data_IF_363813195396
#
_entry.id   IF_363813195396
#
_cell.length_a   1.000
_cell.length_b   1.000
_cell.length_c   1.000
_cell.angle_alpha   90.00
_cell.angle_beta   90.00
_cell.angle_gamma   90.00
#
_symmetry.space_group_name_H-M   'P 1'
#
loop_
_entity.id
_entity.type
_entity.pdbx_description
1 polymer ?
#
# COMPACT_ATOMS: atom_id res chain seq x y z
N UNK A 1 -12.55 -1.70 -3.11
CA UNK A 1 -12.37 -3.46 -2.89
C UNK A 1 -10.76 -3.95 -3.11
N UNK A 2 -10.81 -5.37 -2.81
CA UNK A 2 -9.53 -5.83 -1.88
C UNK A 2 -9.27 -6.06 -0.50
N UNK A 3 -8.03 -5.69 -0.34
CA UNK A 3 -7.78 -5.93 1.41
C UNK A 3 -7.73 -4.79 1.70
N UNK A 4 -8.65 -3.85 2.45
CA UNK A 4 -8.93 -2.59 3.05
C UNK A 4 -8.50 -2.66 4.77
N UNK A 5 -7.97 -3.94 5.00
CA UNK A 5 -7.04 -3.97 6.31
C UNK A 5 -6.20 -4.37 6.50
N UNK A 6 -5.00 -3.97 7.52
CA UNK A 6 -3.59 -4.39 7.47
C UNK A 6 -3.21 -4.40 8.72
N UNK A 7 -2.15 -5.37 9.20
CA UNK A 7 -1.74 -5.72 10.67
C UNK A 7 -0.31 -5.02 10.15
N UNK A 8 0.03 -4.97 11.38
CA UNK A 8 1.49 -4.25 11.66
C UNK A 8 2.35 -5.42 11.19
N UNK A 9 3.61 -5.05 10.33
CA UNK A 9 4.32 -5.64 9.91
C UNK A 9 5.45 -5.15 10.75
N UNK A 10 6.39 -5.94 10.82
CA UNK A 10 7.75 -5.62 11.34
C UNK A 10 9.00 -5.83 10.34
N UNK A 11 9.37 -4.65 9.96
CA UNK A 11 10.23 -5.23 8.73
C UNK A 11 11.45 -4.00 8.86
N UNK A 12 12.69 -4.03 7.87
CA UNK A 12 13.43 -3.16 8.02
C UNK A 12 12.70 -1.92 6.76
N UNK A 13 13.32 -0.85 7.48
CA UNK A 13 13.32 0.68 6.37
C UNK A 13 14.37 0.33 5.39
N UNK A 14 14.35 1.55 4.36
CA UNK A 14 15.38 1.58 3.29
C UNK A 14 17.22 2.31 4.05
N UNK A 15 17.16 2.45 5.36
CA UNK A 15 18.08 2.47 6.39
C UNK A 15 18.97 1.29 7.14
N UNK A 16 18.07 0.33 6.71
CA UNK A 16 18.43 -0.83 7.51
C UNK A 16 17.93 -0.71 9.24
N UNK A 17 17.09 0.25 9.48
CA UNK A 17 16.53 0.51 10.71
C UNK A 17 15.07 -0.17 11.26
N UNK A 18 14.97 -1.20 12.01
CA UNK A 18 13.56 -2.09 12.07
C UNK A 18 12.18 -0.86 12.40
N UNK A 19 11.24 -1.18 11.59
CA UNK A 19 9.94 -0.27 12.03
C UNK A 19 8.61 -1.35 11.48
N UNK A 20 7.78 -0.37 12.20
CA UNK A 20 6.00 -0.72 12.01
C UNK A 20 5.53 -0.48 11.04
N UNK A 21 5.56 -1.25 9.87
CA UNK A 21 4.77 -0.95 8.67
C UNK A 21 3.31 -1.28 8.73
N UNK A 22 2.10 -0.70 8.37
CA UNK A 22 0.59 -1.20 7.56
C UNK A 22 1.29 -1.14 5.85
N UNK A 23 0.88 -2.49 5.36
CA UNK A 23 0.84 -2.52 4.06
C UNK A 23 -0.11 -2.39 3.11
N UNK A 24 -0.16 -2.43 2.33
CA UNK A 24 -2.21 -2.80 1.24
C UNK A 24 -1.43 -2.66 -0.06
N UNK A 25 -0.86 -3.99 -0.16
CA UNK A 25 -0.76 -4.46 -1.76
C UNK A 25 -1.71 -4.92 -2.95
N UNK A 26 -3.54 -4.86 -1.98
CA UNK A 26 -4.49 -5.01 -3.09
C UNK A 26 -5.79 -4.36 -2.68
N UNK A 27 -5.56 -3.62 -3.63
CA UNK A 27 -6.59 -2.36 -3.42
C UNK A 27 -7.01 -2.01 -4.73
N UNK A 28 -8.31 -1.77 -4.69
CA UNK A 28 -9.25 -1.18 -6.19
C UNK A 28 -10.52 -0.65 -5.82
N UNK A 29 -10.38 0.50 -6.92
CA UNK A 29 -11.01 1.03 -6.97
C UNK A 29 -11.77 1.43 -8.47
N UNK A 30 -12.65 1.01 -8.74
CA UNK A 30 -14.39 0.58 -9.73
C UNK A 30 -14.08 2.10 -10.37
N UNK A 31 -14.50 3.21 -9.66
CA UNK A 31 -15.16 4.47 -11.05
C UNK A 31 -14.34 5.56 -10.86
N UNK A 32 -13.81 5.60 -11.35
CA UNK A 32 -12.73 6.95 -12.68
C UNK A 32 -13.40 7.98 -11.45
N UNK A 33 -12.21 8.84 -11.53
CA UNK A 33 -12.49 9.97 -10.24
C UNK A 33 -10.82 10.06 -9.51
N UNK A 34 -10.71 11.49 -9.25
CA UNK A 34 -9.73 11.61 -8.33
C UNK A 34 -10.10 11.55 -6.68
N UNK A 35 -9.17 10.91 -5.84
CA UNK A 35 -9.55 10.33 -4.74
C UNK A 35 -8.40 10.11 -3.76
N UNK A 36 -8.36 10.21 -2.69
CA UNK A 36 -7.29 10.10 -1.64
C UNK A 36 -7.73 8.73 -0.42
N UNK A 37 -6.93 8.19 -0.25
CA UNK A 37 -6.80 7.18 1.31
C UNK A 37 -6.98 7.70 2.36
N UNK A 38 -7.95 7.17 3.27
CA UNK A 38 -8.19 7.98 4.57
C UNK A 38 -7.80 6.60 5.52
N UNK A 39 -6.41 6.27 6.22
CA UNK A 39 -5.63 5.19 6.77
C UNK A 39 -6.02 5.19 8.10
N UNK A 40 -6.61 4.88 9.04
CA UNK A 40 -7.13 4.41 9.97
C UNK A 40 -6.70 3.68 11.44
N UNK A 41 -5.77 3.96 12.09
CA UNK A 41 -5.34 2.92 13.27
C UNK A 41 -6.15 2.25 14.02
N UNK A 42 -6.27 1.13 14.46
CA UNK A 42 -6.74 1.04 15.07
C UNK A 42 -6.16 0.02 16.35
N UNK A 43 -6.45 0.13 17.78
CA UNK A 43 -5.49 -0.76 18.56
C UNK A 43 -6.70 -1.67 18.88
N UNK A 44 -6.52 -3.03 19.58
CA UNK A 44 -6.94 -3.88 19.64
C UNK A 44 -6.84 -4.47 20.96
N UNK A 45 -7.48 -4.49 22.19
CA UNK A 45 -7.06 -4.63 23.94
C UNK A 45 -8.31 -5.99 24.54
N UNK A 46 -7.75 -6.67 24.58
CA UNK A 46 -8.92 -7.92 24.75
C UNK A 46 -9.90 -8.30 23.89
N UNK A 47 -11.58 -7.59 24.30
CA UNK A 47 -12.15 -7.30 23.42
C UNK A 47 -12.59 -6.51 22.51
N UNK A 48 -12.04 -5.10 22.91
CA UNK A 48 -12.30 -3.84 22.65
C UNK A 48 -11.15 -3.10 21.75
N UNK A 49 -12.35 -2.32 20.56
CA UNK A 49 -11.34 -1.65 19.52
C UNK A 49 -11.09 -0.25 19.85
N UNK A 50 -10.17 0.28 19.89
CA UNK A 50 -9.64 1.53 20.72
C UNK A 50 -9.11 2.40 19.11
N UNK A 51 -10.03 3.33 18.71
CA UNK A 51 -9.17 4.42 17.49
C UNK A 51 -8.10 4.91 18.16
N UNK A 52 -7.01 4.90 17.39
CA UNK A 52 -5.62 5.66 17.72
C UNK A 52 -5.44 7.26 16.99
N UNK A 53 -5.35 7.06 15.88
CA UNK A 53 -5.19 8.22 14.45
C UNK A 53 -5.86 7.58 13.61
N UNK A 54 -5.65 8.99 12.33
CA UNK A 54 -5.90 8.39 11.08
C UNK A 54 -5.32 9.45 10.29
N UNK A 55 -4.58 9.35 8.91
CA UNK A 55 -4.02 9.95 8.06
C UNK A 55 -4.49 9.91 6.39
N UNK A 56 -4.37 11.20 6.00
CA UNK A 56 -4.66 11.25 4.45
C UNK A 56 -3.97 10.82 3.30
N UNK A 57 -3.62 9.79 2.82
CA UNK A 57 -2.70 10.04 1.46
C UNK A 57 -2.78 11.08 0.50
N UNK A 58 -1.79 11.35 -0.15
CA UNK A 58 -1.98 12.60 -1.40
C UNK A 58 -3.19 12.15 -2.14
N UNK A 59 -3.38 12.77 -3.24
CA UNK A 59 -4.37 12.73 -4.23
C UNK A 59 -4.09 11.66 -5.40
N UNK A 60 -4.80 10.58 -5.84
CA UNK A 60 -4.31 9.76 -6.61
C UNK A 60 -5.78 9.60 -8.12
N UNK A 61 -5.46 9.61 -8.88
CA UNK A 61 -6.50 9.53 -10.14
C UNK A 61 -6.81 8.07 -10.51
N UNK A 62 -7.58 7.15 -10.49
CA UNK A 62 -8.19 6.16 -11.28
C UNK A 62 -8.64 6.86 -12.42
N UNK A 63 -8.13 6.18 -13.52
CA UNK A 63 -8.12 6.18 -15.08
C UNK A 63 -9.31 5.35 -15.63
N UNK A 64 -9.95 5.72 -16.28
CA UNK A 64 -10.33 4.45 -17.37
C UNK A 64 -9.39 3.49 -18.15
N UNK A 65 -9.90 2.66 -18.86
CA UNK A 65 -8.84 1.55 -19.42
C UNK A 65 -8.21 2.32 -20.76
N UNK A 66 -9.21 3.76 -21.19
CA UNK A 66 -8.27 4.03 -22.16
C UNK A 66 -7.24 5.03 -22.15
N UNK A 67 -7.43 5.73 -20.65
CA UNK A 67 -6.67 6.66 -20.55
C UNK A 67 -5.73 6.24 -19.32
N UNK A 68 -5.47 5.26 -19.29
CA UNK A 68 -4.73 4.21 -18.22
C UNK A 68 -2.92 4.56 -18.44
N UNK A 69 -2.48 5.02 -18.27
CA UNK A 69 -0.73 5.35 -18.19
C UNK A 69 -0.21 4.18 -18.36
N UNK A 70 -0.41 2.73 -17.78
CA UNK A 70 0.02 1.83 -17.52
C UNK A 70 0.21 2.16 -15.77
N UNK A 71 0.80 0.63 -15.67
CA UNK A 71 1.68 -0.12 -13.93
C UNK A 71 2.80 0.66 -14.27
N UNK A 72 3.87 1.40 -13.23
CA UNK A 72 5.01 1.59 -13.10
C UNK A 72 5.54 0.09 -12.16
N UNK A 73 6.72 0.48 -12.55
CA UNK A 73 7.69 -0.31 -11.87
C UNK A 73 7.66 -0.67 -10.50
N UNK A 74 7.76 -1.31 -9.64
CA UNK A 74 7.73 -1.44 -8.02
C UNK A 74 9.38 -1.06 -7.63
N UNK A 75 8.34 0.46 -6.82
CA UNK A 75 9.49 1.12 -5.98
C UNK A 75 10.71 0.53 -5.33
N UNK A 76 12.03 0.55 -4.89
CA UNK A 76 12.93 0.26 -3.98
C UNK A 76 11.98 -0.40 -2.76
N UNK A 77 11.52 0.56 -1.90
CA UNK A 77 10.83 0.01 -0.42
C UNK A 77 9.95 -1.32 -1.02
N UNK A 78 9.01 -1.31 -2.08
CA UNK A 78 8.29 -2.01 -2.33
C UNK A 78 9.09 -3.46 -2.49
N UNK A 79 9.88 -3.43 -3.35
CA UNK A 79 10.89 -4.54 -3.87
C UNK A 79 11.64 -5.23 -2.33
N UNK A 80 12.43 -4.19 -1.56
CA UNK A 80 12.85 -4.53 -0.17
C UNK A 80 11.68 -5.52 0.69
N UNK A 81 10.16 -4.67 0.37
CA UNK A 81 9.85 -5.74 1.88
C UNK A 81 9.04 -6.80 1.32
N UNK A 82 9.25 -6.96 -0.17
CA UNK A 82 9.06 -8.30 -0.69
C UNK A 82 9.94 -9.13 -0.40
N UNK A 83 11.18 -8.96 -1.06
CA UNK A 83 12.43 -9.86 -0.10
C UNK A 83 12.70 -9.94 1.25
N UNK A 84 11.66 -9.21 1.79
CA UNK A 84 11.38 -9.59 3.51
C UNK A 84 10.41 -10.50 3.73
N UNK A 85 9.82 -11.03 2.60
CA UNK A 85 8.96 -12.53 3.01
C UNK A 85 7.17 -11.65 3.08
N UNK A 86 7.22 -10.09 2.40
CA UNK A 86 5.74 -9.45 2.55
C UNK A 86 5.12 -10.10 0.84
N UNK A 87 4.05 -10.44 0.79
CA UNK A 87 3.63 -10.90 -0.13
C UNK A 87 2.87 -9.68 -1.11
N UNK A 88 4.02 -8.58 -2.42
CA UNK A 88 3.75 -8.12 -2.68
C UNK A 88 3.90 -8.61 -4.14
N UNK A 89 3.01 -8.07 -5.38
CA UNK A 89 3.38 -8.59 -6.46
C UNK A 89 4.52 -7.36 -6.86
N UNK A 90 5.79 -7.73 -7.43
CA UNK A 90 6.48 -7.22 -7.95
C UNK A 90 6.34 -7.02 -9.66
N UNK A 91 6.51 -6.03 -10.14
CA UNK A 91 7.08 -5.43 -11.34
C UNK A 91 8.32 -4.93 -11.53
N UNK A 92 9.22 -5.73 -12.68
CA UNK A 92 10.45 -4.91 -13.46
C UNK A 92 9.81 -4.17 -13.99
N UNK A 93 10.88 -3.57 -14.72
CA UNK A 93 10.76 -2.37 -15.40
C UNK A 93 10.49 -3.37 -17.26
N UNK A 94 9.40 -2.78 -17.66
CA UNK A 94 9.45 -3.25 -19.21
C UNK A 94 10.55 -2.70 -19.99
N UNK A 95 11.09 -3.76 -20.50
CA UNK A 95 12.27 -3.94 -21.34
C UNK A 95 11.72 -2.92 -22.55
N UNK A 96 12.15 -1.81 -23.04
CA UNK A 96 11.99 -1.15 -24.22
C UNK A 96 12.64 -1.35 -25.02
N UNK A 97 11.83 -2.43 -26.10
CA UNK A 97 11.86 -2.89 -27.14
C UNK A 97 12.41 -2.02 -28.60
#
# INVERSE_FOLDING_TARGET
>A
TGSLVSSLYHLKDVNNSDGGFFVFPDLSVRMEGRYRLKFTLFEIVGMEVFFCRSICSDVFTVYSAKRFPGMEESTFLSRSFADQGLKIRIRKEVRIR
#
